data_IF_719949424811
#
_entry.id   IF_719949424811
#
_cell.length_a   1.000
_cell.length_b   1.000
_cell.length_c   1.000
_cell.angle_alpha   90.00
_cell.angle_beta   90.00
_cell.angle_gamma   90.00
#
_symmetry.space_group_name_H-M   'P 1'
#
loop_
_entity.id
_entity.type
_entity.pdbx_description
1 polymer ?
#
# COMPACT_ATOMS: atom_id res chain seq x y z
N UNK A 1 -45.35 11.59 23.56
CA UNK A 1 -45.09 11.30 21.94
C UNK A 1 -44.30 10.07 22.03
N UNK A 2 -44.55 9.20 21.38
CA UNK A 2 -44.03 8.07 20.64
C UNK A 2 -43.40 8.28 19.36
N UNK A 3 -42.17 8.97 19.29
CA UNK A 3 -41.74 9.02 17.89
C UNK A 3 -41.78 7.64 17.50
N UNK A 4 -42.54 6.80 16.56
CA UNK A 4 -42.51 5.45 15.72
C UNK A 4 -41.55 5.83 14.94
N UNK A 5 -40.39 5.35 14.74
CA UNK A 5 -39.36 5.30 13.69
C UNK A 5 -39.64 4.44 12.78
N UNK A 6 -40.26 4.67 11.63
CA UNK A 6 -41.13 3.89 10.72
C UNK A 6 -39.73 4.11 9.76
N UNK A 7 -39.29 3.20 9.62
CA UNK A 7 -37.90 2.99 8.70
C UNK A 7 -38.61 2.49 7.24
N UNK A 8 -38.19 3.11 6.26
CA UNK A 8 -38.53 3.66 4.75
C UNK A 8 -38.67 1.83 4.28
N UNK A 9 -39.70 1.32 3.79
CA UNK A 9 -39.87 -0.01 2.82
C UNK A 9 -38.66 -0.20 2.26
N UNK A 10 -37.67 0.82 1.14
CA UNK A 10 -36.56 0.11 0.99
C UNK A 10 -35.46 -0.43 1.78
N UNK A 11 -35.55 0.58 3.05
CA UNK A 11 -34.17 0.12 4.11
C UNK A 11 -34.55 -1.44 4.75
N UNK A 12 -36.05 -1.09 4.72
CA UNK A 12 -36.45 -2.79 5.44
C UNK A 12 -35.63 -3.87 4.76
N UNK A 13 -36.55 -3.92 3.78
CA UNK A 13 -35.66 -5.09 2.19
C UNK A 13 -34.55 -5.02 1.74
N UNK A 14 -33.69 -3.62 2.41
CA UNK A 14 -31.94 -3.90 2.16
C UNK A 14 -31.55 -4.63 3.04
N UNK A 15 -31.86 -4.43 4.82
CA UNK A 15 -31.65 -5.18 5.59
C UNK A 15 -31.97 -6.02 5.45
N UNK A 16 -33.24 -6.89 4.93
CA UNK A 16 -33.91 -8.48 4.89
C UNK A 16 -32.88 -8.93 4.06
N UNK A 17 -32.75 -8.43 2.67
CA UNK A 17 -31.33 -9.31 1.99
C UNK A 17 -30.19 -9.37 2.11
N UNK A 18 -29.58 -8.21 2.66
CA UNK A 18 -28.11 -8.73 3.48
C UNK A 18 -28.06 -10.01 4.52
N UNK A 19 -29.01 -9.29 5.47
CA UNK A 19 -29.50 -10.60 6.62
C UNK A 19 -29.59 -11.89 6.03
N UNK A 20 -30.25 -12.18 5.01
CA UNK A 20 -30.52 -13.33 3.99
C UNK A 20 -29.28 -14.18 3.64
N UNK A 21 -28.38 -13.52 2.90
CA UNK A 21 -26.86 -13.46 2.50
C UNK A 21 -26.27 -13.97 3.89
N UNK A 22 -26.17 -13.52 4.87
CA UNK A 22 -25.84 -13.58 6.04
C UNK A 22 -25.82 -15.12 6.54
N UNK A 23 -26.96 -15.05 6.48
CA UNK A 23 -27.79 -16.69 7.16
C UNK A 23 -27.94 -17.63 6.37
N UNK A 24 -27.72 -17.59 4.64
CA UNK A 24 -27.28 -18.50 3.75
C UNK A 24 -25.98 -18.86 4.18
N UNK A 25 -24.64 -18.02 4.63
CA UNK A 25 -23.23 -18.31 4.76
C UNK A 25 -22.90 -19.33 6.05
N UNK A 26 -24.15 -19.09 7.16
CA UNK A 26 -24.29 -20.21 8.42
C UNK A 26 -24.79 -21.28 8.16
N UNK A 27 -25.85 -21.77 6.92
CA UNK A 27 -26.29 -22.67 6.76
C UNK A 27 -26.45 -23.76 5.69
N UNK A 28 -25.36 -23.26 4.12
CA UNK A 28 -24.94 -24.05 3.29
C UNK A 28 -24.05 -23.08 2.27
N UNK A 29 -22.55 -22.41 2.72
CA UNK A 29 -22.34 -21.22 1.92
C UNK A 29 -21.70 -21.90 0.70
N UNK A 30 -21.81 -21.22 -0.58
CA UNK A 30 -21.29 -21.05 -1.49
C UNK A 30 -20.11 -20.31 -1.63
N UNK A 31 -19.19 -20.52 -2.65
CA UNK A 31 -18.17 -19.40 -2.87
C UNK A 31 -18.36 -17.84 -2.90
N UNK A 32 -19.32 -17.71 -3.95
CA UNK A 32 -20.35 -16.84 -3.69
C UNK A 32 -20.77 -15.36 -2.68
N UNK A 33 -21.52 -16.54 -2.07
CA UNK A 33 -22.28 -15.95 -0.64
C UNK A 33 -21.12 -15.80 0.25
N UNK A 34 -19.94 -16.44 0.32
CA UNK A 34 -18.87 -16.06 1.93
C UNK A 34 -17.88 -14.99 0.39
N UNK A 35 -17.85 -14.72 -0.48
CA UNK A 35 -17.08 -13.58 -0.73
C UNK A 35 -18.44 -12.03 -0.74
N UNK A 36 -19.68 -12.69 -0.80
CA UNK A 36 -20.50 -11.11 -0.64
C UNK A 36 -20.98 -11.08 0.92
N UNK A 37 -20.30 -12.14 2.08
CA UNK A 37 -20.62 -12.29 3.23
C UNK A 37 -19.51 -10.79 3.60
N UNK A 38 -17.70 -10.63 3.10
CA UNK A 38 -16.73 -10.48 3.32
C UNK A 38 -17.05 -8.63 2.94
N UNK A 39 -17.66 -8.81 1.82
CA UNK A 39 -18.24 -7.39 1.48
C UNK A 39 -18.79 -6.31 1.75
N UNK A 40 -19.91 -7.58 2.68
CA UNK A 40 -21.00 -6.60 3.48
C UNK A 40 -20.40 -6.56 4.47
N UNK A 41 -19.21 -7.52 5.28
CA UNK A 41 -18.61 -7.50 6.88
C UNK A 41 -17.38 -5.96 6.43
N UNK A 42 -16.89 -6.06 5.59
CA UNK A 42 -16.06 -4.95 5.47
C UNK A 42 -17.25 -3.32 5.31
N UNK A 43 -18.10 -2.99 4.30
CA UNK A 43 -18.69 -2.09 4.48
C UNK A 43 -19.45 -1.80 5.94
N UNK A 44 -19.84 -2.79 6.47
CA UNK A 44 -20.70 -2.46 7.80
C UNK A 44 -19.33 -2.14 9.19
N UNK A 45 -18.09 -2.71 8.80
CA UNK A 45 -17.28 -2.46 10.07
C UNK A 45 -16.82 -0.75 9.80
N UNK A 46 -16.70 -0.36 8.40
CA UNK A 46 -16.36 1.11 7.99
C UNK A 46 -17.57 1.65 7.84
N UNK A 47 -18.71 1.40 8.27
CA UNK A 47 -20.18 1.97 7.69
C UNK A 47 -20.35 2.54 7.10
N UNK A 48 -20.20 2.33 6.00
CA UNK A 48 -20.19 2.75 4.40
C UNK A 48 -21.06 2.14 4.18
N UNK A 49 -21.57 2.91 2.60
CA UNK A 49 -22.57 1.98 1.98
C UNK A 49 -21.30 1.00 0.96
N UNK A 50 -22.30 -0.20 0.37
CA UNK A 50 -21.94 -1.04 -0.57
C UNK A 50 -21.59 -0.38 -2.56
N UNK A 51 -21.96 0.91 -2.41
CA UNK A 51 -21.59 1.96 -3.98
C UNK A 51 -20.30 2.77 -3.21
N UNK A 52 -20.18 3.14 -1.84
CA UNK A 52 -18.88 3.67 -1.55
C UNK A 52 -18.23 2.78 -1.66
N UNK A 53 -18.11 1.55 -0.69
CA UNK A 53 -16.88 0.68 -0.93
C UNK A 53 -16.78 -0.31 -2.62
N UNK A 54 -17.64 -0.09 -3.04
CA UNK A 54 -17.47 -0.20 -4.92
C UNK A 54 -16.34 0.89 -5.40
N UNK A 55 -16.65 2.40 -4.97
CA UNK A 55 -15.95 3.01 -5.87
C UNK A 55 -14.55 3.43 -5.22
N UNK A 56 -14.59 2.97 -3.91
CA UNK A 56 -13.14 2.99 -3.13
C UNK A 56 -12.40 1.37 -3.93
N UNK A 57 -12.75 0.07 -4.33
CA UNK A 57 -12.39 -0.55 -5.03
C UNK A 57 -11.54 -0.14 -5.95
N UNK A 58 -12.45 0.17 -6.56
CA UNK A 58 -12.42 0.78 -8.16
C UNK A 58 -11.09 1.49 -8.04
N UNK A 59 -11.39 2.96 -7.45
CA UNK A 59 -9.84 3.83 -7.41
C UNK A 59 -8.26 2.83 -6.82
N UNK A 60 -8.97 1.83 -5.83
CA UNK A 60 -7.74 0.93 -5.23
C UNK A 60 -6.95 0.09 -6.48
N UNK A 61 -8.13 -0.46 -7.94
CA UNK A 61 -7.37 -1.24 -8.85
C UNK A 61 -6.88 -0.36 -9.73
N UNK A 62 -7.40 1.16 -9.57
CA UNK A 62 -6.68 2.12 -10.77
C UNK A 62 -5.11 2.39 -10.06
N UNK A 63 -5.24 2.69 -9.01
CA UNK A 63 -4.09 2.37 -8.29
C UNK A 63 -3.07 1.63 -8.58
N UNK A 64 -3.25 0.36 -8.56
CA UNK A 64 -2.67 -0.65 -8.28
C UNK A 64 -2.20 -1.32 -9.53
N UNK A 65 -2.97 -1.03 -10.76
CA UNK A 65 -2.74 -1.09 -12.04
C UNK A 65 -1.65 -0.09 -12.58
N UNK A 66 -1.79 0.99 -12.16
CA UNK A 66 -0.98 2.34 -12.37
C UNK A 66 0.79 1.40 -11.77
N UNK A 67 0.95 1.13 -10.67
CA UNK A 67 1.87 0.29 -9.59
C UNK A 67 2.50 -0.50 -10.54
N UNK A 68 2.01 -1.28 -10.65
CA UNK A 68 2.39 -2.58 -12.20
C UNK A 68 2.75 -2.06 -13.20
N UNK A 69 2.27 -1.15 -14.20
CA UNK A 69 2.65 -0.76 -14.90
C UNK A 69 4.10 0.42 -14.70
N UNK A 70 4.24 0.66 -13.72
CA UNK A 70 5.09 1.41 -13.29
C UNK A 70 6.29 0.59 -12.95
N UNK A 71 6.10 -1.16 -12.17
CA UNK A 71 6.96 -1.61 -11.66
C UNK A 71 7.65 -2.64 -13.12
N UNK A 72 6.74 -2.74 -14.41
CA UNK A 72 7.35 -2.96 -15.31
C UNK A 72 8.20 -1.98 -16.33
N UNK A 73 7.61 -0.44 -16.18
CA UNK A 73 8.74 0.15 -16.58
C UNK A 73 9.94 -0.33 -15.91
N UNK A 74 10.28 0.21 -14.36
CA UNK A 74 11.34 0.64 -13.84
C UNK A 74 12.43 -1.34 -14.01
N UNK A 75 11.57 -2.37 -14.03
CA UNK A 75 12.55 -3.58 -14.10
C UNK A 75 12.81 -3.55 -15.99
N UNK A 76 12.15 -3.12 -16.86
CA UNK A 76 12.68 -2.89 -17.93
C UNK A 76 14.45 -2.01 -18.35
N UNK A 77 14.03 -1.19 -16.77
CA UNK A 77 15.23 0.12 -17.22
C UNK A 77 16.33 -0.27 -16.07
N UNK A 78 15.83 -1.36 -15.21
CA UNK A 78 17.03 -2.00 -14.49
C UNK A 78 17.67 -3.25 -15.52
N UNK A 79 16.77 -4.05 -16.31
CA UNK A 79 17.48 -5.11 -17.16
C UNK A 79 18.85 -4.11 -17.98
N UNK A 80 18.60 -3.07 -18.53
CA UNK A 80 19.07 -2.41 -19.63
C UNK A 80 19.95 -1.64 -18.65
N UNK A 81 20.35 -1.93 -17.44
CA UNK A 81 21.33 -1.33 -16.51
C UNK A 81 21.19 -0.21 -16.24
N UNK A 82 20.09 0.52 -16.04
CA UNK A 82 19.48 1.84 -16.10
C UNK A 82 19.06 2.13 -14.72
N UNK A 83 19.30 2.67 -13.06
CA UNK A 83 18.83 2.77 -12.28
C UNK A 83 17.90 4.29 -12.78
N UNK A 84 16.69 3.94 -12.85
CA UNK A 84 16.48 5.14 -13.07
C UNK A 84 15.27 6.03 -10.96
N UNK A 85 16.25 6.61 -10.53
CA UNK A 85 16.04 6.76 -9.36
C UNK A 85 14.38 7.81 -9.06
N UNK A 86 14.25 8.20 -10.33
CA UNK A 86 13.03 8.87 -10.37
C UNK A 86 11.72 7.99 -10.38
N UNK A 87 12.04 6.96 -11.01
CA UNK A 87 10.82 5.84 -11.42
C UNK A 87 10.36 4.98 -10.16
N UNK A 88 11.39 4.88 -9.47
CA UNK A 88 11.76 4.13 -7.77
C UNK A 88 11.15 5.03 -7.35
N UNK A 89 11.15 6.04 -6.72
CA UNK A 89 10.90 7.26 -6.10
C UNK A 89 9.02 7.28 -6.09
N UNK A 90 8.67 6.86 -7.20
CA UNK A 90 7.84 7.17 -8.19
C UNK A 90 6.92 5.95 -7.66
N UNK A 91 6.99 4.67 -7.90
CA UNK A 91 6.86 3.20 -7.52
C UNK A 91 6.50 3.65 -6.06
N UNK A 92 7.69 3.50 -5.41
CA UNK A 92 8.03 3.32 -3.99
C UNK A 92 6.48 4.36 -3.21
N UNK A 93 6.39 5.54 -3.44
CA UNK A 93 5.13 6.11 -3.02
C UNK A 93 4.24 6.06 -3.73
N UNK A 94 3.82 5.37 -4.54
CA UNK A 94 2.54 4.91 -5.06
C UNK A 94 2.56 3.90 -4.29
N UNK A 95 3.44 2.65 -4.26
CA UNK A 95 3.13 1.99 -3.35
C UNK A 95 2.75 1.98 -1.50
N UNK A 96 3.11 3.03 -1.31
CA UNK A 96 2.92 4.10 0.37
C UNK A 96 1.06 4.26 -0.03
N UNK A 97 1.10 5.00 -0.79
CA UNK A 97 -0.42 5.38 -0.81
C UNK A 97 -1.69 4.67 -1.16
N UNK A 98 -0.94 3.26 -1.70
CA UNK A 98 -2.04 2.02 -1.49
C UNK A 98 -2.20 1.39 -0.47
N UNK A 99 -0.97 1.55 0.12
CA UNK A 99 -0.58 0.87 1.97
C UNK A 99 -1.66 1.75 2.78
N UNK A 100 -1.30 2.76 2.91
CA UNK A 100 -1.72 4.02 3.74
C UNK A 100 -3.14 3.92 3.77
N UNK A 101 -3.72 3.83 2.37
CA UNK A 101 -5.57 4.60 2.47
C UNK A 101 -6.25 3.22 1.61
N UNK A 102 -5.52 2.01 1.56
CA UNK A 102 -6.49 0.69 1.52
C UNK A 102 -6.07 -0.67 2.15
N UNK A 103 -5.34 -0.13 2.85
CA UNK A 103 -4.80 -1.61 3.96
C UNK A 103 -5.82 -2.53 4.23
N UNK A 104 -7.15 -2.00 4.11
CA UNK A 104 -8.22 -2.56 4.54
C UNK A 104 -8.58 -3.70 3.26
N UNK A 105 -8.16 -3.65 2.45
CA UNK A 105 -8.32 -4.60 1.15
C UNK A 105 -7.01 -5.62 1.56
N UNK A 106 -6.60 -5.90 2.78
CA UNK A 106 -5.27 -6.68 3.06
C UNK A 106 -5.83 -7.48 4.00
N UNK A 107 -7.07 -7.68 4.07
CA UNK A 107 -7.11 -8.75 5.54
C UNK A 107 -7.65 -10.26 5.24
N UNK A 108 -8.05 -10.57 4.06
CA UNK A 108 -7.74 -12.09 3.77
C UNK A 108 -6.15 -12.55 3.96
N UNK A 109 -6.32 -13.53 4.44
CA UNK A 109 -5.00 -14.74 4.72
C UNK A 109 -3.89 -14.31 3.11
N UNK A 110 -4.12 -14.68 2.08
CA UNK A 110 -3.58 -14.75 0.91
C UNK A 110 -3.02 -13.05 1.10
N UNK A 111 -3.75 -12.22 1.25
CA UNK A 111 -3.26 -10.80 0.88
C UNK A 111 -2.26 -10.10 2.15
N UNK A 112 -2.60 -10.82 3.30
CA UNK A 112 -1.46 -10.83 4.44
C UNK A 112 -0.18 -11.32 3.99
N UNK A 113 -0.39 -12.53 3.20
CA UNK A 113 1.12 -13.07 3.30
C UNK A 113 1.95 -12.01 2.01
N UNK A 114 1.03 -11.18 1.07
CA UNK A 114 1.45 -10.54 0.24
C UNK A 114 2.03 -9.10 0.68
N UNK A 115 1.21 -8.65 2.28
CA UNK A 115 2.24 -7.25 2.76
C UNK A 115 2.80 -8.16 3.21
N UNK A 116 3.15 -9.07 3.67
CA UNK A 116 4.11 -9.52 4.82
C UNK A 116 5.67 -9.87 3.69
N UNK A 117 5.48 -10.39 2.93
CA UNK A 117 6.52 -10.23 1.57
C UNK A 117 6.66 -8.63 1.25
N UNK A 118 6.08 -8.11 0.95
CA UNK A 118 6.48 -6.85 0.62
C UNK A 118 7.41 -6.26 1.54
N UNK A 119 6.75 -5.79 2.61
CA UNK A 119 7.55 -5.67 3.82
C UNK A 119 8.89 -6.15 4.50
N UNK A 120 9.00 -7.25 4.23
CA UNK A 120 9.96 -7.92 4.08
C UNK A 120 11.45 -7.72 3.44
N UNK A 121 10.71 -7.73 1.82
CA UNK A 121 11.34 -7.77 0.59
C UNK A 121 11.92 -6.38 0.74
N UNK A 122 11.12 -4.98 1.18
CA UNK A 122 11.57 -3.47 1.40
C UNK A 122 12.54 -3.47 2.30
N UNK A 123 12.62 -4.08 3.69
CA UNK A 123 13.52 -4.24 5.00
C UNK A 123 14.84 -4.84 4.36
N UNK A 124 15.26 -5.98 3.71
CA UNK A 124 16.38 -6.58 3.74
C UNK A 124 17.15 -5.70 2.60
N UNK A 125 16.41 -5.26 1.21
CA UNK A 125 16.57 -3.57 0.73
C UNK A 125 17.35 -2.82 1.23
N UNK A 126 16.49 -2.36 1.78
CA UNK A 126 17.22 -0.88 2.88
C UNK A 126 18.37 -1.58 3.71
N UNK A 127 18.46 -2.63 4.35
CA UNK A 127 19.66 -2.75 4.83
C UNK A 127 20.77 -3.32 3.79
N UNK A 128 20.23 -4.16 3.11
CA UNK A 128 21.37 -3.74 2.24
C UNK A 128 22.15 -3.09 1.35
N UNK A 129 21.43 -1.61 1.42
CA UNK A 129 21.70 -0.83 0.58
C UNK A 129 22.63 0.02 1.84
N UNK A 130 21.84 0.29 3.09
CA UNK A 130 22.77 1.25 3.77
C UNK A 130 24.03 -0.26 4.52
N UNK A 131 24.39 -1.29 4.15
CA UNK A 131 25.36 -1.16 4.49
C UNK A 131 26.36 -1.44 3.43
N UNK A 132 26.31 -1.08 2.27
CA UNK A 132 26.80 -1.11 0.73
C UNK A 132 27.66 0.50 0.90
N UNK A 133 26.51 1.08 1.52
CA UNK A 133 26.74 2.97 1.10
C UNK A 133 28.23 3.32 2.31
N UNK A 134 29.06 3.56 2.15
CA UNK A 134 30.24 4.39 2.99
C UNK A 134 29.60 6.16 3.50
N UNK A 135 29.27 5.91 4.35
CA UNK A 135 28.71 7.07 5.21
C UNK A 135 29.35 8.23 5.20
N UNK A 136 30.84 8.59 4.41
CA UNK A 136 31.13 9.71 4.36
C UNK A 136 30.92 10.78 3.05
N UNK A 137 29.96 10.30 2.32
CA UNK A 137 29.69 11.11 0.89
C UNK A 137 28.64 11.31 0.60
N UNK A 138 27.18 11.05 2.32
CA UNK A 138 25.92 10.79 1.79
C UNK A 138 25.10 11.62 1.49
N UNK A 139 25.64 12.45 1.40
CA UNK A 139 24.09 14.13 1.17
C UNK A 139 24.36 14.10 -0.75
N UNK A 140 24.89 13.22 -1.73
CA UNK A 140 25.09 13.34 -3.00
C UNK A 140 24.44 12.89 -4.18
N UNK A 141 24.01 11.05 -3.39
CA UNK A 141 23.99 9.87 -3.93
C UNK A 141 22.56 9.46 -3.94
N UNK A 142 22.53 8.61 -5.29
CA UNK A 142 20.89 7.99 -5.95
C UNK A 142 20.69 6.86 -4.44
N UNK A 143 21.59 6.69 -3.56
CA UNK A 143 21.89 5.56 -2.69
C UNK A 143 20.96 6.82 -1.56
N UNK A 144 20.73 7.95 -1.48
CA UNK A 144 20.43 8.71 -0.30
C UNK A 144 18.81 8.92 -0.51
N UNK A 145 18.44 8.80 -1.70
CA UNK A 145 17.08 9.43 -2.13
C UNK A 145 16.18 7.88 -1.90
N UNK A 146 17.06 7.08 -2.38
CA UNK A 146 16.64 5.58 -1.99
C UNK A 146 16.78 5.61 -0.40
N UNK A 147 17.71 5.08 0.10
CA UNK A 147 17.35 5.33 1.07
C UNK A 147 16.43 6.13 2.31
N UNK A 148 16.45 7.08 1.71
CA UNK A 148 14.98 8.02 2.58
C UNK A 148 14.03 7.42 1.92
N UNK A 149 13.16 7.46 0.73
CA UNK A 149 12.21 6.58 -0.21
C UNK A 149 12.46 5.53 1.17
N UNK A 150 12.61 4.43 0.93
CA UNK A 150 12.80 3.28 1.54
C UNK A 150 12.46 3.62 2.88
N UNK A 151 12.45 4.15 3.75
CA UNK A 151 12.27 4.67 5.08
C UNK A 151 10.44 5.06 5.31
N UNK A 152 9.91 5.81 4.40
CA UNK A 152 8.70 6.01 4.65
C UNK A 152 8.01 4.83 3.80
N UNK A 153 8.24 3.95 2.42
CA UNK A 153 7.50 2.73 2.25
C UNK A 153 7.78 1.96 3.14
N UNK A 154 8.71 1.41 4.24
CA UNK A 154 8.91 0.31 5.42
C UNK A 154 8.14 0.95 6.41
N UNK A 155 7.63 1.84 6.96
CA UNK A 155 6.88 2.90 8.10
C UNK A 155 5.53 2.78 7.74
N UNK A 156 5.01 2.68 6.39
CA UNK A 156 3.88 2.45 6.02
C UNK A 156 3.36 1.32 5.99
N UNK A 157 4.54 0.39 5.21
CA UNK A 157 4.14 -1.11 5.42
C UNK A 157 4.37 -1.98 6.55
N UNK A 158 4.93 -1.43 7.41
CA UNK A 158 5.14 -2.10 9.18
C UNK A 158 3.25 -1.94 9.65
N UNK A 159 3.37 -0.50 9.54
CA UNK A 159 2.19 0.08 9.64
C UNK A 159 0.49 -0.79 9.63
N UNK A 160 0.60 -1.20 8.26
CA UNK A 160 -0.73 -1.59 7.95
C UNK A 160 -0.46 -2.89 7.93
N UNK A 161 0.55 -3.83 8.16
CA UNK A 161 1.31 -4.85 8.41
C UNK A 161 0.47 -5.71 10.08
N UNK A 162 1.09 -4.22 10.95
CA UNK A 162 -0.01 -4.31 12.13
C UNK A 162 -1.53 -4.41 12.21
N UNK A 163 -1.82 -3.42 11.12
CA UNK A 163 -3.15 -3.40 11.52
C UNK A 163 -3.75 -4.67 11.00
N UNK A 164 -3.51 -5.28 10.00
CA UNK A 164 -3.98 -6.05 9.57
C UNK A 164 -3.90 -7.87 10.09
N UNK A 165 -2.61 -7.31 11.08
CA UNK A 165 -2.08 -8.95 11.92
C UNK A 165 -1.66 -9.40 11.22
N UNK A 166 -0.71 -9.47 9.83
CA UNK A 166 0.16 -9.86 8.97
C UNK A 166 1.74 -9.99 9.34
N UNK A 167 1.42 -8.98 10.07
CA UNK A 167 2.63 -9.11 11.16
C UNK A 167 2.52 -8.83 12.88
N UNK A 168 3.29 -9.55 13.77
CA UNK A 168 3.37 -9.05 15.01
C UNK A 168 4.47 -8.11 15.24
N UNK A 169 4.14 -7.20 16.83
CA UNK A 169 5.38 -6.37 16.75
C UNK A 169 6.74 -7.34 17.24
N UNK A 170 6.77 -8.53 17.61
CA UNK A 170 7.81 -9.13 18.08
C UNK A 170 8.57 -9.43 16.54
N UNK A 171 7.51 -9.79 15.68
CA UNK A 171 8.71 -9.91 14.02
C UNK A 171 9.14 -8.55 13.65
N UNK A 172 8.50 -7.22 13.75
CA UNK A 172 8.35 -6.24 13.73
C UNK A 172 9.77 -5.67 14.01
N UNK A 173 10.08 -6.05 15.40
CA UNK A 173 11.21 -5.95 16.38
C UNK A 173 12.48 -6.42 16.00
N UNK A 174 12.36 -8.00 15.45
CA UNK A 174 13.70 -8.40 14.65
C UNK A 174 13.81 -8.18 14.00
N UNK A 175 13.03 -7.46 12.70
CA UNK A 175 14.15 -6.57 11.69
C UNK A 175 14.86 -6.04 11.99
N UNK A 176 15.24 -5.66 13.19
CA UNK A 176 16.19 -4.30 13.70
C UNK A 176 16.54 -3.33 13.23
N UNK A 177 15.67 -2.38 12.31
CA UNK A 177 15.93 -1.67 11.32
C UNK A 177 16.93 -0.05 12.05
N UNK A 178 16.84 -0.31 13.35
CA UNK A 178 17.68 1.05 13.61
C UNK A 178 16.38 2.54 13.54
N UNK A 179 17.22 3.36 13.57
CA UNK A 179 16.46 4.08 13.06
C UNK A 179 15.77 4.61 11.43
N UNK A 180 14.19 4.27 11.40
CA UNK A 180 13.71 4.42 9.76
C UNK A 180 12.99 5.82 10.13
N UNK A 181 13.21 6.97 10.99
CA UNK A 181 12.31 8.09 11.07
C UNK A 181 13.18 8.75 9.72
N UNK A 182 12.34 9.35 8.62
CA UNK A 182 12.63 9.91 6.86
C UNK A 182 13.12 11.23 7.73
N UNK A 183 14.15 11.64 7.09
CA UNK A 183 14.65 13.27 7.53
C UNK A 183 14.04 13.89 6.45
N UNK A 184 13.28 13.09 5.01
CA UNK A 184 13.10 14.50 3.86
C UNK A 184 11.51 13.64 3.51
N UNK A 185 11.14 15.06 2.99
CA UNK A 185 9.29 14.94 2.81
C UNK A 185 9.40 14.33 1.04
N UNK A 186 8.45 13.23 0.88
CA UNK A 186 8.40 12.81 -0.40
C UNK A 186 8.17 13.92 -1.59
N UNK A 187 8.05 14.82 -1.33
CA UNK A 187 8.02 16.06 -2.12
C UNK A 187 9.64 16.44 -2.52
N UNK A 188 10.37 16.46 -1.29
CA UNK A 188 11.67 17.28 -1.34
C UNK A 188 12.33 15.91 -1.91
N UNK A 189 12.29 14.54 -2.32
CA UNK A 189 12.42 13.52 -2.48
C UNK A 189 12.44 13.61 -3.58
N UNK A 190 11.08 13.54 -4.49
CA UNK A 190 10.54 13.87 -5.97
C UNK A 190 11.15 14.90 -6.33
N UNK A 191 11.27 16.09 -5.76
CA UNK A 191 12.04 16.96 -6.50
C UNK A 191 13.69 16.30 -6.52
N UNK A 192 14.36 16.04 -5.56
CA UNK A 192 16.06 15.82 -5.80
C UNK A 192 15.72 14.57 -6.87
N UNK A 193 15.25 13.50 -6.62
CA UNK A 193 14.96 12.70 -7.97
C UNK A 193 14.45 13.46 -9.10
N UNK A 194 13.98 14.08 -9.26
CA UNK A 194 13.83 15.05 -10.63
C UNK A 194 14.46 16.10 -11.17
N UNK A 195 15.54 16.67 -10.12
CA UNK A 195 16.87 17.40 -10.53
C UNK A 195 18.00 16.25 -11.09
N UNK A 196 17.77 15.23 -11.06
CA UNK A 196 19.00 14.53 -11.74
C UNK A 196 18.68 14.10 -12.97
N UNK A 197 17.39 14.12 -13.39
CA UNK A 197 16.94 13.95 -14.92
C UNK A 197 17.52 15.04 -15.21
N UNK A 198 17.32 16.35 -15.45
CA UNK A 198 17.77 17.51 -15.88
C UNK A 198 19.52 17.59 -15.71
N UNK A 199 20.01 17.54 -14.71
CA UNK A 199 21.65 17.18 -14.70
C UNK A 199 21.80 16.33 -16.12
N UNK A 200 21.46 15.14 -16.82
CA UNK A 200 21.77 14.61 -17.89
C UNK A 200 21.53 15.53 -18.90
N UNK A 201 20.09 15.58 -18.78
CA UNK A 201 19.50 16.73 -20.54
C UNK A 201 20.70 18.04 -20.16
N UNK A 202 21.22 18.56 -19.29
CA UNK A 202 22.12 20.08 -19.28
C UNK A 202 23.46 19.48 -19.72
N UNK A 203 23.98 17.93 -19.40
CA UNK A 203 25.62 17.65 -19.93
C UNK A 203 25.09 17.32 -21.62
N UNK A 204 24.37 16.92 -21.99
CA UNK A 204 24.28 17.07 -23.44
C UNK A 204 23.84 17.73 -24.40
N UNK A 205 23.50 18.78 -23.63
CA UNK A 205 23.48 20.12 -24.01
C UNK A 205 24.62 21.49 -24.10
N UNK A 206 25.48 20.80 -23.59
CA UNK A 206 26.32 21.79 -23.09
C UNK A 206 28.16 21.16 -24.43
#
# INVERSE_FOLDING_TARGET
MLHSFILPQQTISSIQERLEILEKCLNNANIQDEAMAKILELANSRQISLGQLREEFRQFLQKFNKLTELADKFNLKVEQGEIVVLLFVRLNFLLKEIVDQYWEFFLDEDSKEVLKGLTVTSTNFYMEIKKNTDLKNFQKDDSYIVLETLKHVILSLIKASLRVKALSEQEVNALNLGDITPQESETMLTSLASTQKWDWVYKNLA
#
